data_IF_339418248153
#
_entry.id   IF_339418248153
#
_cell.length_a   1.000
_cell.length_b   1.000
_cell.length_c   1.000
_cell.angle_alpha   90.00
_cell.angle_beta   90.00
_cell.angle_gamma   90.00
#
_symmetry.space_group_name_H-M   'P 1'
#
loop_
_entity.id
_entity.type
_entity.pdbx_description
1 polymer ?
#
# COMPACT_ATOMS: atom_id res chain seq x y z
N UNK A 1 3.75 -16.39 -8.03
CA UNK A 1 3.14 -16.66 -6.66
C UNK A 1 3.86 -15.38 -6.03
N UNK A 2 3.02 -14.43 -5.39
CA UNK A 2 3.52 -13.40 -4.58
C UNK A 2 4.38 -13.68 -3.54
N UNK A 3 5.21 -13.03 -3.02
CA UNK A 3 5.78 -12.67 -1.73
C UNK A 3 5.93 -11.30 -1.41
N UNK A 4 5.85 -11.70 -0.17
CA UNK A 4 6.13 -9.69 0.48
C UNK A 4 6.97 -9.09 0.11
N UNK A 5 7.98 -9.22 -0.62
CA UNK A 5 8.85 -8.47 -0.70
C UNK A 5 8.74 -7.91 -1.78
N UNK A 6 7.78 -8.57 -2.89
CA UNK A 6 7.75 -8.30 -4.55
C UNK A 6 6.36 -7.28 -3.99
N UNK A 7 5.30 -7.31 -3.22
CA UNK A 7 4.36 -6.61 -2.97
C UNK A 7 4.88 -5.55 -2.22
N UNK A 8 5.68 -5.19 -1.29
CA UNK A 8 6.81 -4.07 -0.64
C UNK A 8 7.53 -3.26 -2.14
N UNK A 9 7.67 -3.66 -2.80
CA UNK A 9 8.77 -2.93 -4.02
C UNK A 9 7.55 -2.97 -5.15
N UNK A 10 6.99 -3.73 -5.08
CA UNK A 10 5.59 -2.78 -6.42
C UNK A 10 4.65 -1.43 -5.82
N UNK A 11 4.21 -1.57 -4.38
CA UNK A 11 3.64 -0.29 -4.00
C UNK A 11 4.54 0.78 -3.96
N UNK A 12 5.71 0.08 -3.92
CA UNK A 12 7.06 1.69 -3.12
C UNK A 12 7.06 2.28 -5.26
N UNK A 13 7.37 1.27 -6.18
CA UNK A 13 7.18 1.99 -7.22
C UNK A 13 6.12 2.29 -7.91
N UNK A 14 4.77 1.63 -7.78
CA UNK A 14 3.71 2.82 -8.29
C UNK A 14 3.41 3.86 -7.49
N UNK A 15 3.90 4.26 -6.11
CA UNK A 15 3.89 5.20 -5.65
C UNK A 15 5.11 6.47 -6.16
N UNK A 16 6.11 5.98 -5.92
CA UNK A 16 7.15 6.93 -6.74
C UNK A 16 7.07 7.19 -8.26
N UNK A 17 6.05 6.42 -9.01
CA UNK A 17 5.89 7.00 -10.18
C UNK A 17 4.58 8.17 -10.49
N UNK A 18 3.83 7.51 -9.15
CA UNK A 18 2.37 8.09 -9.25
C UNK A 18 3.00 9.92 -8.47
N UNK A 19 3.77 9.97 -7.74
CA UNK A 19 4.39 11.43 -7.33
C UNK A 19 5.50 11.80 -8.27
N UNK A 20 6.06 11.29 -9.38
CA UNK A 20 7.29 11.80 -9.55
C UNK A 20 9.08 11.67 -8.65
N UNK A 21 8.97 10.81 -7.71
CA UNK A 21 9.71 11.11 -6.71
C UNK A 21 9.90 9.88 -6.71
N UNK A 22 11.40 9.91 -6.80
CA UNK A 22 12.58 8.33 -6.66
C UNK A 22 12.93 8.16 -5.49
N UNK A 23 12.79 9.14 -4.51
CA UNK A 23 13.52 9.40 -2.59
C UNK A 23 12.76 8.79 -1.71
N UNK A 24 11.39 8.13 -2.19
CA UNK A 24 10.47 8.03 -1.27
C UNK A 24 10.74 6.48 -0.76
N UNK A 25 11.10 6.10 0.36
CA UNK A 25 11.56 4.82 1.06
C UNK A 25 10.30 4.31 1.75
N UNK A 26 9.46 2.98 2.07
CA UNK A 26 8.73 2.55 2.43
C UNK A 26 8.15 3.12 3.68
N UNK A 27 9.19 3.62 4.58
CA UNK A 27 7.97 4.42 5.93
C UNK A 27 7.90 6.01 5.59
N UNK A 28 8.37 6.33 5.13
CA UNK A 28 8.05 7.79 4.65
C UNK A 28 6.37 8.06 4.51
N UNK A 29 6.54 9.25 5.07
CA UNK A 29 4.84 9.85 5.11
C UNK A 29 4.61 10.25 3.42
N UNK A 30 2.87 9.55 3.29
CA UNK A 30 2.51 10.03 1.72
C UNK A 30 1.68 11.07 2.00
N UNK A 31 1.98 12.59 1.53
CA UNK A 31 1.13 13.17 0.92
C UNK A 31 0.40 13.01 -0.64
N UNK A 32 -0.34 12.42 -0.62
CA UNK A 32 -1.09 12.05 -1.93
C UNK A 32 -2.24 12.53 -1.56
N UNK A 33 -2.44 13.05 -2.66
CA UNK A 33 -3.98 14.02 -3.06
C UNK A 33 -5.03 12.94 -3.22
N UNK A 34 -6.40 13.42 -3.11
CA UNK A 34 -7.43 12.42 -3.35
C UNK A 34 -7.35 11.52 -4.31
N UNK A 35 -7.52 12.26 -6.12
CA UNK A 35 -6.80 11.76 -6.87
C UNK A 35 -5.65 10.73 -7.49
N UNK A 36 -4.83 10.98 -6.40
CA UNK A 36 -2.99 9.74 -6.48
C UNK A 36 -3.58 9.02 -5.91
N UNK A 37 -4.37 9.22 -4.84
CA UNK A 37 -5.01 7.81 -4.19
C UNK A 37 -6.26 6.74 -4.85
N UNK A 38 -6.78 7.56 -5.14
CA UNK A 38 -7.67 6.48 -6.54
C UNK A 38 -6.96 5.76 -7.78
N UNK A 39 -6.12 6.56 -8.27
CA UNK A 39 -5.23 6.37 -9.60
C UNK A 39 -4.16 4.87 -9.26
N UNK A 40 -3.69 5.39 -7.42
CA UNK A 40 -2.97 3.96 -7.09
C UNK A 40 -3.91 2.84 -6.59
N UNK A 41 -4.94 2.68 -6.00
CA UNK A 41 -6.10 2.10 -6.05
C UNK A 41 -6.18 1.31 -6.96
N UNK A 42 -6.75 2.05 -8.20
CA UNK A 42 -6.98 0.90 -9.26
C UNK A 42 -6.26 0.53 -9.75
N UNK A 43 -4.80 1.08 -9.39
CA UNK A 43 -3.44 -0.12 -10.57
C UNK A 43 -3.49 -0.87 -9.91
N UNK A 44 -3.67 -1.20 -8.18
CA UNK A 44 -3.29 -2.00 -7.35
C UNK A 44 -4.24 -3.14 -7.41
N UNK A 45 -5.89 -2.88 -7.48
CA UNK A 45 -6.68 -3.43 -7.74
C UNK A 45 -6.93 -4.72 -9.06
N UNK A 46 -6.02 -3.79 -9.99
CA UNK A 46 -6.27 -4.76 -11.23
C UNK A 46 -5.07 -5.56 -11.45
N UNK A 47 -3.97 -5.22 -10.37
CA UNK A 47 -2.56 -5.87 -10.37
C UNK A 47 -2.54 -7.17 -9.58
N UNK A 48 -3.10 -7.26 -8.56
CA UNK A 48 -3.44 -8.76 -7.12
C UNK A 48 -4.48 -8.98 -7.25
N UNK A 49 -5.87 -8.08 -8.38
CA UNK A 49 -7.20 -8.77 -8.14
C UNK A 49 -7.95 -8.68 -6.65
N UNK A 50 -7.63 -7.81 -6.03
CA UNK A 50 -8.43 -7.85 -4.83
C UNK A 50 -9.39 -6.55 -5.17
N UNK A 51 -10.05 -6.04 -4.15
CA UNK A 51 -10.99 -4.44 -3.70
C UNK A 51 -10.67 -3.99 -2.64
N UNK A 52 -10.16 -3.47 -2.69
CA UNK A 52 -9.44 -2.11 -1.65
C UNK A 52 -11.05 -1.56 -0.89
N UNK A 53 -10.91 -1.66 0.27
CA UNK A 53 -11.78 -1.15 1.14
C UNK A 53 -11.85 0.34 1.22
N UNK A 54 -13.07 1.04 1.06
CA UNK A 54 -13.44 2.46 1.06
C UNK A 54 -12.86 2.93 2.19
N UNK A 55 -13.10 2.54 2.98
CA UNK A 55 -12.46 3.15 4.40
C UNK A 55 -11.03 3.56 4.11
N UNK A 56 -10.16 2.45 3.65
CA UNK A 56 -9.01 2.99 3.29
C UNK A 56 -8.26 4.27 2.50
N UNK A 57 -9.32 4.44 1.56
CA UNK A 57 -9.18 5.50 0.91
C UNK A 57 -10.04 6.71 0.93
N UNK A 58 -10.59 6.75 1.96
CA UNK A 58 -11.30 8.52 2.62
C UNK A 58 -11.03 8.20 4.00
N UNK A 59 -10.33 7.61 4.61
CA UNK A 59 -10.16 8.08 6.10
C UNK A 59 -8.82 8.22 6.10
N UNK A 60 -7.56 8.27 4.84
CA UNK A 60 -6.48 8.57 5.22
C UNK A 60 -5.65 7.84 5.48
N UNK A 61 -6.04 6.54 5.45
CA UNK A 61 -5.38 4.89 5.99
C UNK A 61 -4.40 4.60 5.41
N UNK A 62 -4.04 5.06 4.03
CA UNK A 62 -2.94 4.80 3.39
C UNK A 62 -2.00 5.99 3.40
N UNK A 63 -1.45 6.40 4.58
CA UNK A 63 -0.03 6.94 5.12
C UNK A 63 0.96 6.68 4.70
N UNK A 64 1.82 5.25 4.30
CA UNK A 64 2.79 5.06 4.36
C UNK A 64 2.73 4.05 2.96
N UNK A 65 3.97 3.51 2.00
CA UNK A 65 4.23 2.44 1.22
C UNK A 65 4.00 0.86 2.45
N UNK A 66 4.54 1.04 3.27
CA UNK A 66 4.49 -0.06 4.18
C UNK A 66 3.01 -0.43 4.66
N UNK A 67 2.24 0.75 5.13
CA UNK A 67 0.53 0.51 5.03
C UNK A 67 0.24 -0.16 4.37
N UNK A 68 0.00 0.43 2.88
CA UNK A 68 -0.33 0.28 1.98
C UNK A 68 0.16 -1.55 1.57
N UNK A 69 1.64 -1.84 1.25
CA UNK A 69 1.56 -2.79 1.28
C UNK A 69 1.06 -4.32 2.31
N UNK A 70 1.32 -3.80 3.44
CA UNK A 70 0.54 -4.60 4.54
C UNK A 70 -0.56 -4.41 4.24
N UNK A 71 -1.36 -3.87 4.04
CA UNK A 71 -3.06 -4.10 3.76
C UNK A 71 -3.14 -5.26 2.70
N UNK A 72 -1.75 -5.16 1.76
CA UNK A 72 -2.04 -6.11 0.40
C UNK A 72 -1.91 -7.31 0.49
N UNK A 73 -0.60 -7.22 1.27
CA UNK A 73 -0.24 -8.76 1.55
C UNK A 73 -1.55 -9.54 2.87
N UNK A 74 -2.05 -8.74 3.81
CA UNK A 74 -3.07 -9.25 3.72
C UNK A 74 -4.09 -9.83 3.29
N UNK A 75 -4.72 -9.00 2.34
CA UNK A 75 -5.53 -9.60 1.74
C UNK A 75 -5.17 -10.46 0.56
N UNK A 76 -4.38 -10.67 0.10
CA UNK A 76 -3.64 -12.05 -0.14
C UNK A 76 -2.65 -13.11 0.38
N UNK A 77 -3.13 -12.84 1.89
CA UNK A 77 -2.83 -14.09 2.60
C UNK A 77 -1.78 -14.54 2.83
N UNK A 78 -0.45 -13.73 2.94
CA UNK A 78 0.89 -13.72 2.58
C UNK A 78 1.23 -13.74 3.76
N UNK A 79 0.58 -12.62 5.13
CA UNK A 79 1.50 -13.05 6.33
C UNK A 79 0.26 -13.55 6.72
N UNK A 80 1.07 -14.82 7.72
CA UNK A 80 0.24 -15.90 8.15
C UNK A 80 -0.21 -15.27 9.57
N UNK A 81 0.22 -14.57 10.31
CA UNK A 81 0.31 -13.68 11.62
C UNK A 81 -0.28 -12.50 12.06
N UNK A 82 -1.60 -13.06 13.14
CA UNK A 82 -2.27 -11.81 13.35
C UNK A 82 -1.12 -10.48 14.41
N UNK A 83 -0.16 -9.88 14.19
CA UNK A 83 0.71 -9.61 14.88
C UNK A 83 0.78 -8.24 14.04
N UNK A 84 0.15 -7.80 13.05
CA UNK A 84 0.53 -6.55 12.09
C UNK A 84 -0.25 -5.22 13.06
N UNK A 85 -0.90 -5.65 13.77
CA UNK A 85 -1.99 -4.80 14.60
C UNK A 85 -1.37 -4.10 15.87
N UNK A 86 0.32 -4.34 15.94
CA UNK A 86 1.28 -4.21 16.55
C UNK A 86 2.49 -3.11 15.78
N UNK A 87 2.82 -3.18 15.04
CA UNK A 87 3.91 -2.90 14.19
C UNK A 87 4.23 -1.47 13.25
N UNK A 88 2.35 -0.60 13.19
CA UNK A 88 2.68 0.55 12.71
C UNK A 88 1.60 2.11 13.04
N UNK A 89 1.41 1.29 14.85
CA UNK A 89 0.93 2.12 15.82
C UNK A 89 1.57 2.51 16.89
N UNK A 90 2.96 2.81 16.75
CA UNK A 90 4.30 3.08 17.79
C UNK A 90 4.68 4.62 17.49
#
# INVERSE_FOLDING_TARGET
MHNVEEVKRDILTMIREEKECYDINLEDELDLVSIQILNLVAKIEKKYLIEVDDSYIFHGLFSSACVISSYICNELELIKDDSWKSTCMD
#
